data_IF_137827983528
#
_entry.id   IF_137827983528
#
_cell.length_a   1.000
_cell.length_b   1.000
_cell.length_c   1.000
_cell.angle_alpha   90.00
_cell.angle_beta   90.00
_cell.angle_gamma   90.00
#
_symmetry.space_group_name_H-M   'P 1'
#
loop_
_entity.id
_entity.type
_entity.pdbx_description
1 polymer ?
#
# COMPACT_ATOMS: atom_id res chain seq x y z
N UNK A 1 22.33 10.80 -20.71
CA UNK A 1 21.61 10.23 -19.63
C UNK A 1 22.07 10.73 -17.93
N UNK A 2 23.08 9.77 -17.82
CA UNK A 2 24.03 9.87 -16.52
C UNK A 2 24.19 11.32 -16.25
N UNK A 3 24.89 12.02 -16.55
CA UNK A 3 25.38 13.63 -16.87
C UNK A 3 24.49 14.72 -16.67
N UNK A 4 23.49 14.64 -17.37
CA UNK A 4 22.43 15.37 -16.67
C UNK A 4 21.39 14.91 -15.40
N UNK A 5 21.23 13.51 -15.43
CA UNK A 5 20.94 13.02 -13.96
C UNK A 5 21.78 13.94 -12.48
N UNK A 6 23.12 14.02 -13.38
CA UNK A 6 24.44 14.23 -11.80
C UNK A 6 23.95 15.60 -11.89
N UNK A 7 24.12 16.37 -12.76
CA UNK A 7 23.39 18.04 -12.75
C UNK A 7 22.21 17.98 -12.64
N UNK A 8 21.41 17.64 -12.27
CA UNK A 8 20.38 17.84 -11.71
C UNK A 8 20.05 17.48 -10.26
N UNK A 9 20.79 16.71 -9.74
CA UNK A 9 21.07 16.41 -8.31
C UNK A 9 22.16 17.73 -7.88
N UNK A 10 23.49 18.39 -8.17
CA UNK A 10 23.71 19.37 -7.99
C UNK A 10 23.04 20.72 -7.88
N UNK A 11 22.30 21.07 -8.61
CA UNK A 11 21.58 22.28 -8.61
C UNK A 11 19.91 21.78 -8.01
N UNK A 12 19.88 20.48 -7.37
CA UNK A 12 19.11 20.19 -6.58
C UNK A 12 17.32 20.43 -7.29
N UNK A 13 17.36 20.41 -8.25
CA UNK A 13 16.52 20.95 -9.15
C UNK A 13 15.62 19.18 -10.11
N UNK A 14 14.29 19.30 -10.02
CA UNK A 14 13.24 18.06 -11.15
C UNK A 14 13.92 18.08 -12.66
N UNK A 15 14.32 16.53 -13.00
CA UNK A 15 14.26 16.61 -14.02
C UNK A 15 13.61 15.31 -14.49
N UNK A 16 13.15 15.80 -15.68
CA UNK A 16 12.10 14.55 -16.64
C UNK A 16 12.88 14.44 -17.90
N UNK A 17 13.16 12.62 -17.87
CA UNK A 17 13.92 12.38 -19.45
C UNK A 17 13.00 11.51 -19.95
N UNK A 18 12.73 10.90 -20.78
CA UNK A 18 12.77 10.08 -22.20
C UNK A 18 13.48 9.43 -22.40
N UNK A 19 13.90 7.92 -22.25
CA UNK A 19 14.80 7.52 -22.78
C UNK A 19 14.45 6.29 -22.99
N UNK A 20 14.32 5.44 -24.31
CA UNK A 20 14.08 4.52 -25.30
C UNK A 20 14.52 2.89 -24.13
N UNK A 21 13.74 1.68 -24.48
CA UNK A 21 13.92 0.46 -23.34
C UNK A 21 15.54 0.08 -24.06
N UNK A 22 15.77 -0.28 -23.20
CA UNK A 22 17.31 -1.27 -23.32
C UNK A 22 18.35 -0.08 -23.24
N UNK A 23 18.34 1.07 -23.01
CA UNK A 23 19.77 2.12 -23.17
C UNK A 23 20.30 2.31 -22.01
N UNK A 24 20.16 1.40 -20.75
CA UNK A 24 20.74 1.38 -19.23
C UNK A 24 20.27 2.38 -18.65
N UNK A 25 19.09 3.10 -18.80
CA UNK A 25 18.43 3.67 -18.01
C UNK A 25 18.31 3.89 -16.37
N UNK A 26 18.58 2.63 -15.77
CA UNK A 26 18.72 2.51 -14.64
C UNK A 26 19.99 2.70 -13.80
N UNK A 27 20.56 1.93 -14.84
CA UNK A 27 22.22 2.54 -14.40
C UNK A 27 22.61 3.85 -14.56
N UNK A 28 21.78 4.45 -15.50
CA UNK A 28 22.01 5.89 -15.48
C UNK A 28 21.62 7.02 -14.81
N UNK A 29 20.44 6.53 -14.08
CA UNK A 29 20.14 7.45 -12.45
C UNK A 29 20.64 6.51 -11.23
N UNK A 30 21.21 5.37 -11.57
CA UNK A 30 21.52 5.37 -10.19
C UNK A 30 23.00 5.14 -9.44
N UNK A 31 23.54 5.34 -10.68
CA UNK A 31 25.16 5.59 -10.66
C UNK A 31 25.59 6.84 -10.33
N UNK A 32 25.02 8.03 -10.59
CA UNK A 32 25.09 9.61 -9.74
C UNK A 32 24.60 9.16 -8.93
N UNK A 33 23.34 8.69 -8.25
CA UNK A 33 22.39 8.94 -7.53
C UNK A 33 23.38 8.24 -5.95
N UNK A 34 23.79 7.11 -6.11
CA UNK A 34 24.39 6.33 -5.37
C UNK A 34 25.69 6.92 -4.77
N UNK A 35 26.83 7.35 -5.47
CA UNK A 35 28.04 8.06 -5.31
C UNK A 35 27.32 9.39 -4.63
N UNK A 36 26.79 10.34 -5.05
CA UNK A 36 26.45 11.21 -4.29
C UNK A 36 25.54 11.21 -2.57
N UNK A 37 24.62 9.92 -2.63
CA UNK A 37 24.01 9.74 -1.49
C UNK A 37 24.86 9.09 -0.50
N UNK A 38 25.50 8.35 -0.56
CA UNK A 38 27.04 8.17 0.21
C UNK A 38 27.91 9.29 0.44
N UNK A 39 28.31 10.32 -0.66
CA UNK A 39 29.01 10.97 -0.25
C UNK A 39 28.35 12.35 1.32
N UNK A 40 26.97 12.18 0.88
CA UNK A 40 26.47 13.13 1.62
C UNK A 40 25.50 12.42 3.08
N UNK A 41 26.00 10.93 3.17
CA UNK A 41 24.69 10.41 3.82
C UNK A 41 23.53 10.38 3.92
N UNK A 42 22.75 10.16 2.48
CA UNK A 42 21.66 10.57 2.07
C UNK A 42 20.94 9.56 1.69
N UNK A 43 19.52 9.34 1.35
CA UNK A 43 19.08 7.96 1.08
C UNK A 43 18.43 8.66 -0.21
N UNK A 44 18.14 7.11 -1.05
CA UNK A 44 17.79 7.14 -2.57
C UNK A 44 16.69 6.55 -2.34
N UNK A 45 15.45 6.98 -3.00
CA UNK A 45 14.37 6.28 -2.99
C UNK A 45 13.70 6.18 -4.74
N UNK A 46 13.69 5.02 -4.91
CA UNK A 46 13.06 4.12 -6.47
C UNK A 46 11.80 3.72 -6.40
N UNK A 47 10.86 4.81 -6.86
CA UNK A 47 9.46 4.16 -7.14
C UNK A 47 8.90 3.56 -8.54
N UNK A 48 9.31 2.31 -8.75
CA UNK A 48 8.95 1.43 -10.19
C UNK A 48 7.33 1.44 -10.41
N UNK A 49 7.07 1.29 -11.54
CA UNK A 49 5.55 0.97 -12.06
C UNK A 49 5.29 -0.15 -12.36
N UNK A 50 6.49 -1.70 -11.85
CA UNK A 50 6.16 -2.84 -11.82
C UNK A 50 6.86 -3.49 -11.37
N UNK A 51 6.25 -4.53 -10.16
CA UNK A 51 7.07 -5.78 -9.56
C UNK A 51 8.29 -6.11 -10.35
N UNK A 52 8.46 -6.29 -11.66
CA UNK A 52 9.13 -7.30 -12.66
C UNK A 52 10.63 -5.95 -12.98
N UNK A 53 10.08 -4.76 -12.56
CA UNK A 53 11.30 -3.74 -12.42
C UNK A 53 11.64 -3.62 -11.47
N UNK A 54 11.39 -3.94 -10.46
CA UNK A 54 11.49 -4.01 -8.88
C UNK A 54 12.79 -5.57 -8.85
N UNK A 55 12.03 -5.99 -9.27
CA UNK A 55 13.06 -7.56 -9.52
C UNK A 55 14.38 -7.17 -9.87
N UNK A 56 14.42 -6.85 -11.01
CA UNK A 56 15.10 -5.98 -12.13
C UNK A 56 16.46 -5.77 -11.18
N UNK A 57 16.22 -4.19 -10.44
CA UNK A 57 16.57 -3.37 -10.04
C UNK A 57 17.61 -4.54 -9.03
N UNK A 58 16.37 -4.91 -7.95
CA UNK A 58 17.31 -5.53 -7.12
C UNK A 58 18.28 -6.92 -7.25
N UNK A 59 17.62 -7.72 -8.29
CA UNK A 59 18.54 -9.09 -8.97
C UNK A 59 19.68 -8.73 -9.45
N UNK A 60 19.95 -7.80 -10.44
CA UNK A 60 20.94 -7.16 -11.71
C UNK A 60 21.53 -6.27 -11.18
N UNK A 61 20.91 -4.79 -11.27
CA UNK A 61 21.24 -3.66 -11.30
C UNK A 61 21.98 -2.99 -10.12
N UNK A 62 21.55 -3.44 -8.84
CA UNK A 62 21.91 -3.08 -8.08
C UNK A 62 23.44 -3.81 -7.26
N UNK A 63 23.16 -5.03 -7.80
CA UNK A 63 23.98 -5.78 -7.57
C UNK A 63 25.14 -5.54 -8.25
N UNK A 64 25.49 -5.27 -9.71
CA UNK A 64 26.19 -5.15 -10.53
C UNK A 64 26.98 -3.86 -9.98
N UNK A 65 26.26 -2.23 -9.40
CA UNK A 65 26.51 -0.83 -9.55
C UNK A 65 27.28 -1.45 -8.38
N UNK A 66 26.80 -2.16 -6.61
CA UNK A 66 28.01 -2.41 -6.01
C UNK A 66 29.10 -3.16 -6.24
N UNK A 67 29.39 -4.30 -7.62
CA UNK A 67 30.50 -4.70 -7.66
C UNK A 67 31.56 -3.95 -8.05
N UNK A 68 30.84 -2.64 -9.26
CA UNK A 68 31.59 -2.24 -10.15
C UNK A 68 31.86 -0.12 -9.73
N UNK A 69 31.19 0.36 -8.90
CA UNK A 69 31.17 1.42 -7.84
C UNK A 69 32.18 1.65 -6.52
N UNK A 70 32.83 3.04 -6.99
CA UNK A 70 34.15 2.64 -5.81
C UNK A 70 33.62 3.25 -4.38
N UNK A 71 32.45 2.92 -4.05
CA UNK A 71 31.52 3.25 -2.77
C UNK A 71 31.07 1.45 -2.39
N UNK A 72 31.38 1.26 -1.13
CA UNK A 72 30.34 0.61 -0.48
C UNK A 72 28.80 1.17 -0.19
N UNK A 73 27.81 0.09 -0.59
CA UNK A 73 26.51 0.82 -0.39
C UNK A 73 25.17 -0.17 0.11
N UNK A 74 24.64 0.31 0.55
CA UNK A 74 23.11 -0.77 1.05
C UNK A 74 22.02 -0.39 0.30
N UNK A 75 20.80 -1.54 0.56
CA UNK A 75 19.69 -1.40 -1.03
C UNK A 75 18.91 -2.30 -0.09
N UNK A 76 17.58 -1.78 0.18
CA UNK A 76 16.39 -2.99 0.40
C UNK A 76 15.35 -2.31 -0.59
N UNK A 77 14.14 -3.60 -0.82
CA UNK A 77 13.50 -3.54 -0.86
C UNK A 77 12.40 -2.79 -0.09
N UNK A 78 11.49 -2.47 -0.07
CA UNK A 78 10.28 -2.05 0.31
C UNK A 78 8.62 -2.16 -0.08
N UNK A 79 7.72 -3.21 0.46
CA UNK A 79 6.80 -3.97 0.42
C UNK A 79 6.02 -3.10 1.31
N UNK A 80 4.74 -3.41 0.70
CA UNK A 80 3.72 -3.42 2.03
C UNK A 80 3.24 -4.60 2.95
N UNK A 81 3.10 -4.58 4.58
CA UNK A 81 2.99 -5.32 5.35
C UNK A 81 2.41 -6.23 5.11
N UNK A 82 1.43 -6.75 3.85
CA UNK A 82 0.28 -7.97 3.95
C UNK A 82 0.93 -8.60 2.68
N UNK A 83 2.38 -8.14 1.72
CA UNK A 83 3.41 -9.44 1.36
C UNK A 83 4.42 -9.78 2.17
N UNK A 84 4.67 -9.97 3.60
CA UNK A 84 5.47 -10.43 4.83
C UNK A 84 4.38 -11.73 4.97
N UNK A 85 4.82 -12.83 5.33
CA UNK A 85 4.52 -13.92 6.05
C UNK A 85 4.24 -13.47 7.69
N UNK A 86 3.83 -13.59 8.77
CA UNK A 86 3.83 -13.41 10.07
C UNK A 86 3.36 -14.74 10.47
N UNK A 87 4.58 -15.17 10.98
CA UNK A 87 4.77 -16.38 12.06
C UNK A 87 4.02 -16.47 12.80
N UNK A 88 3.29 -15.63 13.64
CA UNK A 88 2.51 -15.80 14.15
C UNK A 88 1.18 -16.47 14.18
N UNK A 89 0.56 -15.54 12.69
CA UNK A 89 -0.77 -16.31 12.23
C UNK A 89 -0.01 -17.19 11.80
N UNK A 90 0.78 -18.04 11.01
CA UNK A 90 0.60 -19.26 10.87
C UNK A 90 0.74 -20.11 11.80
N UNK A 91 1.42 -20.55 13.13
CA UNK A 91 1.36 -21.12 14.11
C UNK A 91 -0.70 -21.23 14.34
N UNK A 92 -0.78 -19.97 14.20
CA UNK A 92 -2.59 -19.81 14.73
C UNK A 92 -3.33 -20.70 13.44
N UNK A 93 -2.80 -20.52 12.47
CA UNK A 93 -3.61 -21.41 11.25
C UNK A 93 -3.66 -22.77 11.50
N UNK A 94 -2.47 -23.52 11.68
CA UNK A 94 -1.81 -24.33 11.58
C UNK A 94 -2.79 -25.76 12.90
N UNK A 95 -2.98 -24.56 13.77
CA UNK A 95 -3.72 -25.33 14.64
C UNK A 95 -5.25 -25.37 14.58
N UNK A 96 -5.78 -24.33 14.09
CA UNK A 96 -7.30 -24.23 13.83
C UNK A 96 -7.33 -25.25 12.15
N UNK A 97 -6.07 -25.19 11.55
CA UNK A 97 -7.17 -25.83 9.96
C UNK A 97 -7.16 -27.45 10.68
N UNK A 98 -6.43 -27.87 12.23
CA UNK A 98 -6.72 -29.43 11.93
C UNK A 98 -8.10 -29.40 12.57
N UNK A 99 -8.88 -28.68 13.28
CA UNK A 99 -10.40 -28.54 13.54
C UNK A 99 -11.28 -27.69 12.25
N UNK A 100 -10.87 -27.34 11.77
CA UNK A 100 -11.88 -26.34 10.67
C UNK A 100 -11.21 -26.73 8.91
N UNK A 101 -11.46 -27.64 8.98
CA UNK A 101 -11.28 -28.12 7.54
C UNK A 101 -12.28 -27.17 5.79
N UNK A 102 -12.82 -26.84 6.43
CA UNK A 102 -13.78 -25.77 5.37
C UNK A 102 -13.27 -24.18 5.37
N UNK A 103 -12.63 -23.68 6.50
CA UNK A 103 -12.18 -22.80 6.45
C UNK A 103 -10.60 -22.62 6.53
N UNK A 104 -9.84 -23.76 6.57
CA UNK A 104 -8.86 -23.57 6.16
C UNK A 104 -8.06 -24.61 5.26
N UNK A 105 -7.64 -24.17 4.44
CA UNK A 105 -6.86 -25.25 3.11
C UNK A 105 -5.87 -25.96 3.95
N UNK A 106 -5.43 -27.13 4.54
CA UNK A 106 -5.03 -27.96 5.26
C UNK A 106 -3.43 -27.78 4.41
N UNK A 107 -3.59 -28.60 3.08
CA UNK A 107 -2.56 -28.66 2.19
C UNK A 107 -1.82 -27.54 2.13
N UNK A 108 -2.50 -26.09 2.03
CA UNK A 108 -1.71 -24.86 1.58
C UNK A 108 -1.20 -24.61 2.95
N UNK A 109 -1.36 -25.02 3.84
CA UNK A 109 -1.48 -24.31 5.30
C UNK A 109 0.38 -25.06 5.47
N UNK A 110 -0.25 -26.54 5.35
CA UNK A 110 1.09 -27.51 5.68
C UNK A 110 2.66 -26.77 5.12
N UNK A 111 2.32 -26.78 3.18
CA UNK A 111 3.22 -26.05 2.34
C UNK A 111 3.77 -25.00 3.12
N UNK A 112 2.98 -23.34 3.24
CA UNK A 112 3.44 -23.07 4.01
C UNK A 112 4.52 -22.97 5.25
N UNK A 113 4.13 -24.16 6.15
CA UNK A 113 4.93 -24.45 7.39
C UNK A 113 6.17 -25.10 6.65
N UNK A 114 6.42 -25.51 6.15
CA UNK A 114 7.47 -26.17 5.23
C UNK A 114 8.40 -25.40 4.69
N UNK A 115 7.60 -24.34 3.86
CA UNK A 115 8.53 -23.19 3.29
C UNK A 115 8.97 -21.96 4.42
N UNK A 116 8.54 -21.78 5.39
CA UNK A 116 8.54 -21.01 6.33
C UNK A 116 10.40 -20.89 6.68
N UNK A 117 10.76 -22.42 6.45
CA UNK A 117 12.15 -22.57 7.29
C UNK A 117 13.28 -22.46 6.33
N UNK A 118 12.61 -22.58 5.22
CA UNK A 118 14.03 -22.18 3.93
C UNK A 118 13.59 -20.79 3.05
N UNK A 119 12.50 -19.81 3.78
CA UNK A 119 12.21 -18.53 3.37
C UNK A 119 13.60 -17.45 3.42
N UNK A 120 13.96 -16.96 2.52
CA UNK A 120 15.03 -15.63 2.73
C UNK A 120 14.27 -14.57 3.91
N UNK A 121 13.57 -13.94 3.28
CA UNK A 121 12.49 -12.51 3.87
C UNK A 121 11.41 -12.91 4.23
N UNK A 122 10.58 -14.37 3.70
CA UNK A 122 9.18 -14.43 4.11
C UNK A 122 8.10 -13.55 3.16
N UNK A 123 8.87 -13.31 2.38
CA UNK A 123 7.86 -12.06 1.04
C UNK A 123 6.95 -13.55 0.61
N UNK A 124 5.62 -12.80 -0.41
CA UNK A 124 4.77 -13.90 -1.32
C UNK A 124 5.68 -13.76 -2.35
N UNK A 125 6.44 -13.07 -2.91
CA UNK A 125 6.85 -13.25 -4.42
C UNK A 125 8.32 -14.43 -3.71
N UNK A 126 8.64 -14.83 -3.13
CA UNK A 126 9.71 -16.16 -2.52
C UNK A 126 8.82 -17.44 -2.66
N UNK A 127 7.58 -17.54 -2.97
CA UNK A 127 7.12 -18.72 -2.93
C UNK A 127 7.25 -19.37 -4.08
N UNK A 128 7.76 -20.65 -4.07
CA UNK A 128 7.81 -21.85 -5.24
C UNK A 128 7.20 -23.02 -5.50
N UNK A 129 5.55 -21.94 -5.30
CA UNK A 129 4.04 -22.89 -5.34
C UNK A 129 3.34 -22.39 -5.32
N UNK A 130 2.32 -22.94 -5.48
CA UNK A 130 1.01 -22.19 -6.13
C UNK A 130 0.25 -22.19 -4.45
N UNK A 131 -0.19 -20.89 -4.71
CA UNK A 131 -0.52 -20.85 -2.89
C UNK A 131 -1.85 -19.54 -3.14
N UNK A 132 -3.43 -19.82 -3.11
CA UNK A 132 -4.35 -19.00 -2.52
C UNK A 132 -4.57 -17.82 -2.19
N UNK A 133 -5.31 -16.53 -2.70
CA UNK A 133 -5.33 -15.44 -2.22
C UNK A 133 -5.63 -15.33 -1.04
N UNK A 134 -6.39 -16.79 -0.35
CA UNK A 134 -7.33 -16.59 0.77
C UNK A 134 -6.12 -16.98 2.08
N UNK A 135 -5.81 -18.48 2.00
CA UNK A 135 -4.73 -18.72 2.24
C UNK A 135 -3.36 -17.61 2.90
N UNK A 136 -3.36 -16.77 2.04
CA UNK A 136 -2.03 -16.05 2.14
C UNK A 136 -2.49 -14.99 3.02
N UNK A 137 -3.93 -14.10 2.99
CA UNK A 137 -4.49 -13.52 3.75
C UNK A 137 -5.12 -14.38 5.09
N UNK A 138 -4.88 -15.22 5.49
CA UNK A 138 -4.64 -16.47 6.35
C UNK A 138 -3.40 -15.60 7.06
N UNK A 139 -2.60 -15.70 7.05
CA UNK A 139 -1.26 -16.18 7.15
C UNK A 139 -0.36 -14.75 6.93
N UNK A 140 -0.43 -13.81 6.20
CA UNK A 140 0.14 -12.75 6.36
C UNK A 140 0.41 -11.70 7.64
N UNK A 141 0.91 -10.33 7.48
CA UNK A 141 0.82 -9.47 8.35
C UNK A 141 -0.18 -8.79 8.33
N UNK A 142 -0.58 -8.48 9.37
CA UNK A 142 -1.95 -7.10 9.08
C UNK A 142 -1.71 -6.32 10.24
N UNK A 143 -1.64 -4.70 9.96
CA UNK A 143 -0.81 -3.95 10.34
C UNK A 143 -1.38 -3.59 11.70
N UNK A 144 -2.78 -3.82 11.83
CA UNK A 144 -3.75 -3.54 13.23
C UNK A 144 -3.79 -4.52 14.07
N UNK A 145 -3.27 -5.87 13.55
CA UNK A 145 -3.14 -6.84 14.64
C UNK A 145 -1.62 -7.13 14.93
N UNK A 146 -0.98 -6.46 14.88
CA UNK A 146 0.60 -6.67 14.56
C UNK A 146 1.26 -6.09 16.03
N UNK A 147 1.23 -7.36 17.18
CA UNK A 147 1.73 -6.61 18.41
C UNK A 147 3.27 -6.01 18.04
N UNK A 148 3.66 -5.57 17.54
CA UNK A 148 5.26 -4.71 17.33
C UNK A 148 6.35 -5.29 18.08
N UNK A 149 7.11 -4.55 18.46
CA UNK A 149 8.07 -5.11 19.57
C UNK A 149 7.61 -6.08 19.97
N UNK A 150 6.79 -6.05 20.72
CA UNK A 150 6.17 -6.93 22.17
C UNK A 150 5.63 -8.37 21.42
N UNK A 151 5.62 -8.08 20.04
CA UNK A 151 5.17 -9.64 19.20
C UNK A 151 5.60 -11.07 20.17
N UNK A 152 6.93 -10.98 20.36
CA UNK A 152 7.48 -12.13 21.42
C UNK A 152 8.31 -12.76 20.47
N UNK A 153 8.41 -12.39 19.45
CA UNK A 153 9.13 -13.01 17.73
C UNK A 153 10.44 -13.04 17.74
N UNK A 154 11.05 -11.80 18.81
CA UNK A 154 12.04 -10.98 18.86
C UNK A 154 13.22 -11.00 17.80
N UNK A 155 13.34 -10.02 17.00
CA UNK A 155 14.21 -9.89 15.64
C UNK A 155 13.90 -11.17 14.21
N UNK A 156 13.38 -12.31 14.97
CA UNK A 156 12.96 -13.27 13.91
C UNK A 156 12.17 -12.39 12.84
N UNK A 157 11.74 -12.32 13.18
CA UNK A 157 10.19 -11.90 12.19
C UNK A 157 10.55 -11.09 10.74
N UNK A 158 10.60 -11.57 10.03
CA UNK A 158 10.47 -11.27 8.18
C UNK A 158 9.90 -9.94 8.18
N UNK A 159 9.04 -9.03 8.48
CA UNK A 159 8.63 -7.68 8.26
C UNK A 159 9.71 -6.84 9.49
N UNK A 160 10.09 -7.28 10.46
CA UNK A 160 10.69 -6.30 11.62
C UNK A 160 12.32 -6.11 10.84
N UNK A 161 12.53 -7.61 10.60
CA UNK A 161 13.71 -7.93 9.88
C UNK A 161 14.00 -6.71 8.60
N UNK A 162 13.12 -7.13 7.57
CA UNK A 162 13.08 -5.81 6.53
C UNK A 162 13.05 -4.66 6.75
N UNK A 163 12.29 -4.08 8.01
CA UNK A 163 12.29 -2.50 8.47
C UNK A 163 13.44 -1.84 9.00
N UNK A 164 14.34 -2.87 9.83
CA UNK A 164 15.29 -2.57 9.98
C UNK A 164 16.48 -2.60 8.85
N UNK A 165 16.35 -3.25 8.17
CA UNK A 165 17.58 -3.06 6.75
C UNK A 165 16.45 -1.74 5.91
N UNK A 166 15.38 -1.30 5.80
CA UNK A 166 15.02 -0.35 4.87
C UNK A 166 15.49 1.02 5.70
N UNK A 167 15.80 1.00 7.10
CA UNK A 167 15.93 2.09 8.22
C UNK A 167 17.28 2.77 8.09
N UNK A 168 18.52 1.52 7.70
CA UNK A 168 20.13 1.81 7.84
C UNK A 168 19.91 1.76 6.09
N UNK A 169 19.26 1.07 5.05
CA UNK A 169 19.86 1.10 3.48
C UNK A 169 19.57 2.33 2.93
N UNK A 170 20.66 2.90 2.03
CA UNK A 170 21.32 3.68 1.15
C UNK A 170 19.88 3.87 0.18
N UNK A 171 20.20 3.14 -0.60
CA UNK A 171 18.98 2.67 -1.50
C UNK A 171 17.41 2.08 -1.32
N UNK A 172 16.90 2.54 -1.63
CA UNK A 172 15.13 1.89 -1.30
C UNK A 172 14.85 1.97 -2.67
N UNK A 173 13.65 0.49 -2.54
CA UNK A 173 12.98 0.17 -4.31
C UNK A 173 11.89 0.01 -3.53
N UNK A 174 11.02 0.47 -4.29
CA UNK A 174 9.41 0.80 -3.84
C UNK A 174 8.44 0.75 -5.32
N UNK A 175 7.43 0.65 -4.88
CA UNK A 175 6.65 0.58 -6.16
C UNK A 175 5.64 2.41 -5.71
N UNK A 176 4.97 2.59 -7.06
CA UNK A 176 4.09 4.26 -6.84
C UNK A 176 3.29 4.16 -5.70
N UNK A 177 2.97 2.33 -5.61
CA UNK A 177 1.39 3.05 -4.45
C UNK A 177 2.67 2.96 -2.82
N UNK A 178 3.58 3.10 -2.68
CA UNK A 178 4.24 3.13 -1.97
C UNK A 178 4.94 3.96 -1.48
N UNK A 179 5.43 5.03 -2.64
CA UNK A 179 5.44 6.69 -2.40
C UNK A 179 3.84 6.87 -2.09
N UNK A 180 3.01 7.34 -2.97
CA UNK A 180 2.00 7.88 -1.96
C UNK A 180 1.74 7.70 -1.10
N UNK A 181 1.45 6.68 -0.21
CA UNK A 181 1.13 5.87 0.89
C UNK A 181 1.92 6.87 1.71
N UNK A 182 3.41 6.49 1.69
CA UNK A 182 4.41 7.57 2.76
C UNK A 182 4.00 8.95 2.24
N UNK A 183 3.66 9.42 0.94
CA UNK A 183 3.24 11.02 0.96
C UNK A 183 2.15 11.50 1.96
N UNK A 184 1.38 10.49 1.92
CA UNK A 184 0.11 10.70 2.46
C UNK A 184 0.05 10.79 3.94
N UNK A 185 0.84 9.65 4.73
CA UNK A 185 1.41 9.60 6.10
C UNK A 185 2.68 10.48 6.32
N UNK A 186 2.81 12.05 5.53
CA UNK A 186 4.03 12.72 5.72
C UNK A 186 5.72 11.97 6.11
N UNK A 187 5.97 10.48 5.41
CA UNK A 187 7.15 9.98 5.30
C UNK A 187 7.23 9.12 6.89
N UNK A 188 6.34 8.81 7.46
CA UNK A 188 6.10 7.93 8.66
C UNK A 188 6.57 6.98 8.09
N UNK A 189 6.26 6.37 7.51
CA UNK A 189 6.17 5.03 6.77
C UNK A 189 7.81 4.60 6.11
N UNK A 190 8.86 5.39 5.80
CA UNK A 190 9.67 4.93 5.58
C UNK A 190 11.09 6.07 5.65
N UNK A 191 12.08 5.83 5.48
CA UNK A 191 13.13 6.81 6.33
C UNK A 191 12.99 7.84 4.81
N UNK A 192 13.59 9.33 5.57
CA UNK A 192 13.52 10.40 4.59
C UNK A 192 14.58 9.99 3.28
N UNK A 193 13.86 10.48 2.70
CA UNK A 193 15.16 10.33 1.24
C UNK A 193 15.47 11.64 0.42
N UNK A 194 16.43 12.07 0.30
CA UNK A 194 17.23 12.80 -0.20
C UNK A 194 16.38 13.02 -1.56
N UNK A 195 16.91 11.67 -2.69
CA UNK A 195 16.31 11.60 -4.14
C UNK A 195 15.40 11.00 -3.84
N UNK A 196 14.59 11.22 -4.82
CA UNK A 196 13.47 10.31 -5.76
C UNK A 196 13.77 9.94 -7.42
N UNK A 197 13.93 9.14 -7.65
CA UNK A 197 13.46 8.31 -8.90
C UNK A 197 11.80 7.95 -9.02
N UNK A 198 11.23 8.14 -10.14
CA UNK A 198 10.38 8.08 -10.43
C UNK A 198 10.26 6.93 -12.02
N UNK A 199 10.38 5.86 -12.05
CA UNK A 199 10.28 5.17 -13.20
C UNK A 199 9.23 4.46 -13.35
N UNK A 200 9.22 4.65 -14.51
CA UNK A 200 7.64 4.77 -15.67
C UNK A 200 6.81 5.64 -15.20
N UNK A 201 6.90 6.82 -15.18
CA UNK A 201 6.58 7.61 -14.61
C UNK A 201 5.01 8.25 -15.79
N UNK A 202 4.74 7.48 -16.20
CA UNK A 202 3.47 7.40 -17.47
C UNK A 202 2.28 6.76 -16.51
N UNK A 203 2.44 5.91 -15.77
CA UNK A 203 1.78 5.33 -14.79
C UNK A 203 1.02 6.18 -13.48
N UNK A 204 1.92 7.13 -13.28
CA UNK A 204 1.85 8.11 -11.74
C UNK A 204 0.87 8.46 -11.90
N UNK A 205 -0.12 8.97 -12.88
CA UNK A 205 -1.54 10.06 -12.97
C UNK A 205 -2.16 8.89 -12.20
N UNK A 206 -2.40 7.49 -12.53
CA UNK A 206 -3.72 6.81 -12.67
C UNK A 206 -3.34 5.98 -11.20
N UNK A 207 -1.91 5.88 -10.82
CA UNK A 207 -2.00 5.34 -9.25
C UNK A 207 -2.25 6.52 -8.56
N UNK A 208 -1.14 8.14 -8.79
CA UNK A 208 -2.13 9.06 -7.93
C UNK A 208 -3.53 9.17 -7.82
N UNK A 209 -4.43 9.30 -8.70
CA UNK A 209 -6.18 9.09 -8.55
C UNK A 209 -6.38 8.13 -7.66
N UNK A 210 -5.69 6.78 -7.77
CA UNK A 210 -5.92 5.86 -6.79
C UNK A 210 -6.16 5.89 -5.33
N UNK A 211 -4.56 6.38 -5.26
CA UNK A 211 -4.26 6.51 -3.84
C UNK A 211 -4.93 7.71 -3.18
N UNK A 212 -4.80 8.86 -3.66
CA UNK A 212 -5.23 10.41 -2.83
C UNK A 212 -6.46 10.58 -3.33
N UNK A 213 -7.51 9.60 -4.25
CA UNK A 213 -8.71 10.07 -4.55
C UNK A 213 -9.78 9.26 -3.37
N UNK A 214 -10.44 9.83 -3.54
CA UNK A 214 -12.11 9.18 -2.61
C UNK A 214 -12.75 8.81 -3.42
N UNK A 215 -12.74 7.42 -3.21
CA UNK A 215 -13.88 6.86 -3.85
C UNK A 215 -14.77 6.33 -2.82
N UNK A 216 -16.28 6.63 -4.16
CA UNK A 216 -17.12 6.85 -3.60
C UNK A 216 -18.30 5.96 -4.50
N UNK A 217 -18.91 4.40 -4.16
CA UNK A 217 -19.52 3.69 -4.64
C UNK A 217 -20.84 3.60 -4.09
N UNK A 218 -22.04 3.26 -5.10
CA UNK A 218 -23.27 2.89 -4.55
C UNK A 218 -23.12 1.40 -3.47
N UNK A 219 -22.05 0.14 -4.20
CA UNK A 219 -21.88 -0.82 -3.33
C UNK A 219 -21.48 -0.68 -2.19
N UNK A 220 -20.46 0.04 -2.00
CA UNK A 220 -19.82 0.10 -0.38
C UNK A 220 -20.82 1.40 0.45
N UNK A 221 -21.74 2.24 -0.10
CA UNK A 221 -22.61 2.52 1.13
C UNK A 221 -23.97 1.72 0.91
N UNK A 222 -24.41 1.05 0.56
CA UNK A 222 -25.07 -0.42 0.45
C UNK A 222 -24.47 -1.07 1.60
N UNK A 223 -23.36 -1.69 1.35
CA UNK A 223 -22.34 -2.81 2.40
C UNK A 223 -22.47 -2.29 3.61
N UNK A 224 -22.54 -0.53 4.37
CA UNK A 224 -22.68 0.27 5.46
C UNK A 224 -23.86 0.25 5.73
N UNK A 225 -24.65 0.27 4.51
CA UNK A 225 -26.19 0.75 5.16
C UNK A 225 -26.72 -0.81 5.57
N UNK A 226 -26.17 -1.93 4.73
CA UNK A 226 -26.88 -3.06 4.96
C UNK A 226 -25.88 -3.96 6.82
N UNK A 227 -25.15 -3.50 6.37
CA UNK A 227 -24.44 -3.43 7.91
C UNK A 227 -25.03 -2.42 9.26
N UNK A 228 -25.33 -1.31 9.01
CA UNK A 228 -26.15 -0.82 10.08
C UNK A 228 -27.30 -1.16 9.99
N UNK A 229 -28.75 -1.98 9.51
CA UNK A 229 -29.97 -2.69 9.21
C UNK A 229 -29.50 -4.13 9.54
N UNK A 230 -28.50 -4.88 9.78
CA UNK A 230 -28.23 -6.51 9.59
C UNK A 230 -28.92 -6.92 9.20
N UNK A 231 -28.94 -8.15 8.57
CA UNK A 231 -29.62 -9.42 7.98
C UNK A 231 -31.00 -9.53 8.51
N UNK A 232 -31.12 -9.73 9.80
CA UNK A 232 -32.29 -10.27 10.22
C UNK A 232 -32.75 -9.17 11.23
N UNK A 233 -32.33 -7.79 11.35
CA UNK A 233 -32.53 -6.95 12.01
C UNK A 233 -32.04 -6.47 13.44
N UNK A 234 -30.60 -7.54 13.36
CA UNK A 234 -29.71 -7.39 14.74
C UNK A 234 -28.33 -6.55 13.88
N UNK A 235 -28.59 -5.51 13.29
CA UNK A 235 -27.50 -4.25 12.90
C UNK A 235 -27.12 -3.91 13.96
N UNK A 236 -25.74 -3.14 14.39
CA UNK A 236 -25.70 -2.47 15.42
C UNK A 236 -26.15 -1.05 15.65
N UNK A 237 -27.02 -0.54 14.94
CA UNK A 237 -27.85 0.73 15.02
C UNK A 237 -29.07 -0.40 16.09
N UNK A 238 -29.74 -1.55 15.24
CA UNK A 238 -30.82 -2.10 15.56
C UNK A 238 -31.18 -2.98 17.04
N UNK A 239 -29.52 -3.35 17.44
CA UNK A 239 -29.19 -3.78 18.45
C UNK A 239 -29.35 -2.92 19.74
N UNK A 240 -29.49 -1.71 19.36
CA UNK A 240 -29.49 -0.93 20.44
C UNK A 240 -30.75 0.00 20.61
N UNK A 241 -31.20 -0.20 19.87
CA UNK A 241 -32.94 -0.08 19.83
C UNK A 241 -34.20 -0.69 21.38
N UNK A 242 -33.24 -1.77 21.58
CA UNK A 242 -34.21 -2.77 22.56
C UNK A 242 -34.77 -1.28 23.82
N UNK A 243 -33.54 -0.82 24.07
CA UNK A 243 -33.52 -0.14 25.15
C UNK A 243 -34.19 1.39 24.97
N UNK A 244 -34.61 2.12 23.58
CA UNK A 244 -35.28 3.06 23.37
C UNK A 244 -36.61 3.09 23.07
N UNK A 245 -37.48 4.03 23.92
CA UNK A 245 -39.28 3.86 24.19
C UNK A 245 -39.15 3.55 22.50
N UNK A 246 -40.45 3.78 22.17
CA UNK A 246 -41.19 3.94 21.05
C UNK A 246 -41.54 4.71 20.37
N UNK A 247 -41.53 6.22 20.56
CA UNK A 247 -41.14 7.20 19.89
C UNK A 247 -39.66 7.63 19.65
N UNK A 248 -38.91 7.12 20.49
CA UNK A 248 -37.32 7.06 19.99
C UNK A 248 -37.11 6.49 18.63
N UNK A 249 -38.05 5.20 18.83
CA UNK A 249 -37.22 4.49 17.54
C UNK A 249 -38.26 4.96 16.42
N UNK A 250 -39.44 5.32 16.38
CA UNK A 250 -40.18 6.17 15.37
C UNK A 250 -39.56 7.04 14.53
N UNK A 251 -39.08 8.07 15.55
CA UNK A 251 -38.10 9.31 15.38
C UNK A 251 -36.98 8.79 14.66
N UNK A 252 -35.95 8.08 14.95
CA UNK A 252 -34.93 7.37 14.24
C UNK A 252 -35.16 6.47 13.32
N UNK A 253 -36.25 5.77 12.99
CA UNK A 253 -36.45 5.28 11.98
C UNK A 253 -36.99 5.89 10.79
N UNK A 254 -37.53 7.41 11.01
CA UNK A 254 -37.65 8.21 10.18
C UNK A 254 -36.93 9.28 9.58
N UNK A 255 -35.45 9.38 10.73
CA UNK A 255 -34.38 9.69 10.68
C UNK A 255 -33.75 9.07 9.39
N UNK A 256 -33.50 8.01 9.62
CA UNK A 256 -32.78 6.96 8.47
C UNK A 256 -33.36 6.71 7.28
N UNK A 257 -34.99 6.61 7.13
CA UNK A 257 -36.13 6.78 5.63
C UNK A 257 -35.18 7.90 5.30
N UNK A 258 -35.09 9.64 5.99
CA UNK A 258 -34.64 10.41 5.54
C UNK A 258 -33.66 10.44 4.79
N UNK A 259 -32.58 9.99 5.45
CA UNK A 259 -30.87 9.54 4.81
C UNK A 259 -31.25 8.83 3.83
N UNK A 260 -31.61 8.14 3.92
CA UNK A 260 -32.21 6.75 2.56
C UNK A 260 -32.79 7.50 1.34
N UNK A 261 -33.87 8.61 1.53
CA UNK A 261 -34.16 9.37 0.49
C UNK A 261 -33.38 10.37 -0.18
N UNK A 262 -32.67 11.04 0.61
CA UNK A 262 -31.55 11.96 0.41
C UNK A 262 -30.46 11.26 -0.59
N UNK A 263 -30.56 10.08 0.19
CA UNK A 263 -28.76 9.66 -0.56
C UNK A 263 -29.48 9.00 -1.79
N UNK A 264 -30.67 8.49 -1.94
CA UNK A 264 -31.30 7.88 -3.35
C UNK A 264 -30.85 9.43 -4.72
N UNK A 265 -31.61 10.70 -4.02
CA UNK A 265 -31.86 11.44 -4.64
C UNK A 265 -30.81 12.19 -5.36
N UNK A 266 -29.17 12.09 -4.08
CA UNK A 266 -27.43 12.39 -4.71
C UNK A 266 -27.52 11.21 -5.50
N UNK A 267 -27.90 10.23 -5.70
CA UNK A 267 -27.64 9.22 -6.52
C UNK A 267 -27.71 9.44 -8.14
N UNK A 268 -29.69 9.88 -7.71
CA UNK A 268 -30.00 9.76 -8.95
C UNK A 268 -29.49 11.04 -10.05
N UNK A 269 -28.92 12.39 -8.89
CA UNK A 269 -28.47 13.61 -9.46
C UNK A 269 -26.84 13.42 -9.92
N UNK A 270 -25.90 12.40 -9.35
CA UNK A 270 -25.18 12.07 -9.88
C UNK A 270 -24.75 11.47 -11.29
N UNK A 271 -26.06 10.16 -11.22
CA UNK A 271 -26.04 9.29 -12.08
C UNK A 271 -26.30 10.16 -13.58
N UNK A 272 -27.43 11.16 -13.32
CA UNK A 272 -28.04 12.20 -14.36
C UNK A 272 -27.38 12.94 -14.58
N UNK A 273 -26.51 13.64 -13.93
CA UNK A 273 -25.84 15.37 -14.17
C UNK A 273 -24.24 14.78 -14.80
N UNK A 274 -23.17 13.81 -13.84
CA UNK A 274 -21.98 13.90 -14.04
C UNK A 274 -21.59 12.31 -15.30
N UNK A 275 -22.59 11.53 -15.44
CA UNK A 275 -23.03 10.49 -16.34
C UNK A 275 -22.93 10.31 -17.61
N UNK A 276 -24.38 11.18 -17.74
CA UNK A 276 -25.01 11.08 -18.68
C UNK A 276 -24.63 12.94 -19.55
N UNK A 277 -23.79 13.60 -18.76
CA UNK A 277 -23.18 14.57 -20.19
C UNK A 277 -24.20 16.12 -19.56
N UNK A 278 -24.51 16.18 -18.96
CA UNK A 278 -25.14 17.63 -18.06
C UNK A 278 -24.95 18.44 -17.08
N UNK A 279 -23.66 18.83 -17.10
CA UNK A 279 -22.98 19.70 -15.90
C UNK A 279 -23.28 21.27 -15.86
N UNK A 280 -24.72 21.44 -15.05
CA UNK A 280 -24.73 23.11 -14.55
C UNK A 280 -24.49 23.17 -13.19
N UNK A 281 -23.59 22.71 -13.08
CA UNK A 281 -22.71 23.57 -11.34
C UNK A 281 -22.33 24.47 -11.81
N UNK A 282 -23.08 25.66 -11.44
CA UNK A 282 -22.45 26.80 -10.76
C UNK A 282 -21.85 26.83 -9.00
N UNK A 283 -20.64 26.97 -9.39
CA UNK A 283 -19.40 27.06 -8.76
C UNK A 283 -19.85 28.52 -7.50
N UNK A 284 -20.61 28.95 -7.02
CA UNK A 284 -20.91 30.29 -6.14
C UNK A 284 -19.46 30.52 -5.52
N UNK A 285 -18.30 31.38 -6.36
CA UNK A 285 -17.15 31.90 -5.60
C UNK A 285 -17.85 32.68 -4.23
N UNK A 286 -17.97 32.06 -2.82
CA UNK A 286 -17.66 33.15 -2.41
C UNK A 286 -15.79 33.06 -1.63
N UNK A 287 -15.68 34.44 -2.37
CA UNK A 287 -14.12 35.39 -1.47
C UNK A 287 -14.32 35.81 -0.27
N UNK A 288 -13.48 35.01 0.61
CA UNK A 288 -13.41 35.21 1.77
C UNK A 288 -12.03 36.52 1.76
N UNK A 289 -12.66 37.12 2.11
CA UNK A 289 -11.79 38.58 2.63
C UNK A 289 -11.43 38.24 3.78
N UNK A 290 -9.67 37.82 3.73
CA UNK A 290 -9.47 38.27 5.23
C UNK A 290 -8.94 39.40 5.71
N UNK A 291 -9.29 40.31 6.18
CA UNK A 291 -9.31 40.99 7.13
C UNK A 291 -7.93 40.93 7.63
#
# INVERSE_FOLDING_TARGET
MAQAVAGAIEKKSVLLLEAGTGVGKSLAYLAPMILRAVKENQKVFVATGTKTLQHQLMEKELPFLRKHLPVDFSYSLCLGAENYLCERRLDAIEVASQTKPDVYNRKEVEALLQWKDRARNGLRSELDFHLSPATWFQACRIPELCAGQDCGRGGTCFHQRARRHIQTADVLVGNHHLLFANLRADWEYLPQCSYLVIDEAHALDSVASDCLGIEFSHRALRRVWEGLRGKDGEGCLVGSLHDLSLDQRQSLLNQVMTVEQKFNETIHWFHAGVLNGKPKVQVSQQTAELG
#
